data_IF_430558356135
#
_entry.id   IF_430558356135
#
_cell.length_a   1.000
_cell.length_b   1.000
_cell.length_c   1.000
_cell.angle_alpha   90.00
_cell.angle_beta   90.00
_cell.angle_gamma   90.00
#
_symmetry.space_group_name_H-M   'P 1'
#
loop_
_entity.id
_entity.type
_entity.pdbx_description
1 polymer ?
#
# COMPACT_ATOMS: atom_id res chain seq x y z
N UNK A 1 -40.93 4.44 86.59
CA UNK A 1 -40.66 4.06 85.51
C UNK A 1 -39.46 5.57 84.66
N UNK A 2 -37.79 4.57 85.03
CA UNK A 2 -37.14 5.04 83.94
C UNK A 2 -35.82 4.71 83.75
N UNK A 3 -35.40 3.56 83.12
CA UNK A 3 -34.24 3.15 83.24
C UNK A 3 -33.29 3.89 82.54
N UNK A 4 -32.09 4.50 82.91
CA UNK A 4 -31.46 5.21 81.53
C UNK A 4 -30.70 3.76 81.07
N UNK A 5 -30.65 3.80 79.69
CA UNK A 5 -29.24 3.21 78.96
C UNK A 5 -28.05 3.84 78.65
N UNK A 6 -26.58 3.43 79.29
CA UNK A 6 -25.40 3.55 78.66
C UNK A 6 -24.81 3.63 77.55
N UNK A 7 -24.82 4.32 76.85
CA UNK A 7 -24.02 3.91 75.78
C UNK A 7 -22.90 3.35 75.05
N UNK A 8 -23.14 2.34 74.49
CA UNK A 8 -21.97 1.43 74.09
C UNK A 8 -21.06 1.74 73.05
N UNK A 9 -19.98 2.22 73.69
CA UNK A 9 -18.65 2.65 72.82
C UNK A 9 -18.07 1.60 71.67
N UNK A 10 -18.34 2.27 70.29
CA UNK A 10 -17.98 1.09 69.30
C UNK A 10 -16.39 0.70 69.78
N UNK A 11 -15.60 -0.51 70.01
CA UNK A 11 -13.90 -0.89 69.66
C UNK A 11 -13.70 -1.34 68.73
N UNK A 12 -13.27 0.01 67.86
CA UNK A 12 -13.04 -0.13 66.49
C UNK A 12 -11.66 -1.17 66.58
N UNK A 13 -12.29 -2.26 65.66
CA UNK A 13 -11.46 -3.46 66.14
C UNK A 13 -9.56 -2.67 65.05
N UNK A 14 -8.57 -2.91 65.82
CA UNK A 14 -7.32 -2.68 65.16
C UNK A 14 -6.92 -3.89 64.39
N UNK A 15 -7.14 -4.97 64.83
CA UNK A 15 -6.89 -5.95 64.14
C UNK A 15 -7.17 -6.18 62.24
N UNK A 16 -8.44 -5.01 62.10
CA UNK A 16 -8.86 -5.08 60.79
C UNK A 16 -7.97 -4.61 59.89
N UNK A 17 -7.70 -3.68 60.64
CA UNK A 17 -6.43 -2.48 60.07
C UNK A 17 -4.98 -3.23 59.49
N UNK A 18 -4.53 -4.09 60.06
CA UNK A 18 -3.83 -4.96 60.18
C UNK A 18 -3.90 -6.00 58.25
N UNK A 19 -4.91 -6.58 58.96
CA UNK A 19 -5.46 -7.34 57.81
C UNK A 19 -5.47 -6.98 56.44
N UNK A 20 -5.92 -5.74 56.59
CA UNK A 20 -6.20 -4.24 55.05
C UNK A 20 -4.66 -4.23 54.47
N UNK A 21 -4.11 -3.61 54.98
CA UNK A 21 -2.41 -3.45 54.81
C UNK A 21 -1.67 -4.60 54.89
N UNK A 22 -1.80 -5.72 55.07
CA UNK A 22 -1.04 -6.92 54.88
C UNK A 22 -2.16 -7.53 53.04
N UNK A 23 -3.43 -7.81 52.82
CA UNK A 23 -3.94 -8.12 51.48
C UNK A 23 -3.01 -6.86 50.57
N UNK A 24 -3.51 -5.46 50.93
CA UNK A 24 -2.64 -4.74 49.87
C UNK A 24 -1.40 -4.45 49.66
N UNK A 25 -0.13 -4.59 50.75
CA UNK A 25 0.76 -5.16 50.88
C UNK A 25 0.86 -6.52 49.31
N UNK A 26 0.17 -7.58 50.10
CA UNK A 26 0.66 -8.39 49.06
C UNK A 26 -0.13 -8.29 47.27
N UNK A 27 -1.21 -7.91 47.26
CA UNK A 27 -1.44 -7.21 46.21
C UNK A 27 -0.36 -6.53 45.00
N UNK A 28 0.10 -5.14 46.15
CA UNK A 28 1.61 -4.86 45.19
C UNK A 28 2.49 -5.53 44.82
N UNK A 29 3.01 -6.64 45.64
CA UNK A 29 3.75 -7.73 45.92
C UNK A 29 3.70 -8.36 44.41
N UNK A 30 2.26 -9.14 44.47
CA UNK A 30 1.64 -10.07 43.34
C UNK A 30 2.07 -9.09 41.64
N UNK A 31 1.43 -8.01 41.74
CA UNK A 31 1.38 -6.83 41.02
C UNK A 31 2.93 -6.26 40.57
N UNK A 32 3.88 -6.49 41.14
CA UNK A 32 5.29 -6.00 40.85
C UNK A 32 5.61 -7.34 40.30
N UNK A 33 5.07 -8.47 40.81
CA UNK A 33 6.02 -10.09 40.28
C UNK A 33 5.25 -10.26 38.91
N UNK A 34 4.04 -9.98 38.72
CA UNK A 34 3.43 -10.79 37.54
C UNK A 34 4.05 -9.34 36.54
N UNK A 35 4.81 -8.45 36.86
CA UNK A 35 5.17 -7.38 36.17
C UNK A 35 6.51 -7.58 35.35
N UNK A 36 7.24 -8.22 36.14
CA UNK A 36 8.67 -9.15 35.61
C UNK A 36 7.98 -9.91 34.83
N UNK A 37 7.04 -11.14 35.29
CA UNK A 37 6.62 -12.45 34.83
C UNK A 37 6.46 -11.99 32.99
N UNK A 38 5.39 -10.67 32.80
CA UNK A 38 5.22 -10.20 31.63
C UNK A 38 6.13 -9.50 30.32
N UNK A 39 7.26 -9.16 31.09
CA UNK A 39 8.52 -8.87 30.21
C UNK A 39 8.32 -9.33 28.96
N UNK A 40 7.65 -9.29 27.72
CA UNK A 40 7.02 -9.62 26.73
C UNK A 40 9.34 -9.56 26.46
N UNK A 41 9.79 -11.15 26.16
CA UNK A 41 11.13 -11.28 25.61
C UNK A 41 11.39 -10.69 24.25
N UNK A 42 12.07 -9.27 24.40
CA UNK A 42 12.39 -8.63 23.60
C UNK A 42 12.80 -9.39 21.96
N UNK A 43 14.19 -9.93 22.55
CA UNK A 43 13.93 -11.46 21.37
C UNK A 43 12.86 -12.18 20.30
N UNK A 44 11.56 -12.52 21.16
CA UNK A 44 10.32 -12.87 21.07
C UNK A 44 9.32 -11.51 19.71
N UNK A 45 9.61 -10.62 20.23
CA UNK A 45 9.24 -9.75 19.41
C UNK A 45 9.89 -9.49 18.32
N UNK A 46 11.54 -9.67 18.17
CA UNK A 46 12.36 -9.49 17.23
C UNK A 46 11.90 -10.68 15.95
N UNK A 47 11.77 -11.69 16.59
CA UNK A 47 11.47 -12.62 15.99
C UNK A 47 10.20 -12.66 14.73
N UNK A 48 8.95 -12.57 15.75
CA UNK A 48 7.89 -12.50 15.18
C UNK A 48 7.60 -11.19 14.21
N UNK A 49 8.38 -9.73 14.19
CA UNK A 49 8.85 -9.41 13.16
C UNK A 49 9.25 -9.79 11.79
N UNK A 50 10.56 -10.45 12.28
CA UNK A 50 11.20 -10.70 11.41
C UNK A 50 10.45 -11.87 10.30
N UNK A 51 9.40 -12.78 10.79
CA UNK A 51 8.80 -13.85 10.28
C UNK A 51 7.48 -13.20 9.45
N UNK A 52 7.08 -12.17 9.46
CA UNK A 52 6.20 -11.19 9.46
C UNK A 52 6.52 -10.87 7.73
N UNK A 53 8.32 -10.11 7.77
CA UNK A 53 8.66 -9.48 7.01
C UNK A 53 8.58 -10.30 5.71
N UNK A 54 9.45 -11.48 6.17
CA UNK A 54 9.91 -12.86 5.09
C UNK A 54 8.20 -13.63 4.59
N UNK A 55 7.27 -13.34 5.10
CA UNK A 55 6.02 -14.10 4.94
C UNK A 55 5.59 -12.71 3.80
N UNK A 56 5.76 -11.58 3.97
CA UNK A 56 5.41 -10.81 2.80
C UNK A 56 6.35 -10.75 1.60
N UNK A 57 7.67 -10.46 1.84
CA UNK A 57 8.19 -11.00 0.80
C UNK A 57 8.18 -11.83 -0.03
N UNK A 58 7.89 -13.27 0.46
CA UNK A 58 7.24 -14.45 -0.14
C UNK A 58 6.13 -14.24 -1.02
N UNK A 59 5.14 -13.93 -0.65
CA UNK A 59 3.97 -13.70 -1.30
C UNK A 59 3.97 -12.14 -2.37
N UNK A 60 5.10 -11.21 -2.21
CA UNK A 60 5.21 -10.46 -3.25
C UNK A 60 6.03 -11.15 -4.48
N UNK A 61 6.89 -12.23 -4.32
CA UNK A 61 7.60 -12.84 -5.07
C UNK A 61 6.51 -14.33 -6.10
N UNK A 62 5.95 -14.63 -5.09
CA UNK A 62 4.76 -15.42 -5.72
C UNK A 62 3.81 -14.77 -6.29
N UNK A 63 3.23 -13.29 -6.38
CA UNK A 63 2.64 -12.34 -7.47
C UNK A 63 3.49 -11.82 -8.40
N UNK A 64 4.78 -11.57 -8.21
CA UNK A 64 5.54 -11.30 -9.19
C UNK A 64 5.62 -12.31 -10.38
N UNK A 65 5.56 -13.69 -9.57
CA UNK A 65 5.62 -15.24 -10.47
C UNK A 65 4.37 -15.15 -11.55
N UNK A 66 3.56 -14.59 -10.69
CA UNK A 66 2.04 -15.39 -11.33
C UNK A 66 1.89 -14.41 -12.05
N UNK A 67 2.02 -13.28 -11.78
CA UNK A 67 1.52 -11.68 -12.98
C UNK A 67 2.57 -12.15 -14.26
N UNK A 68 3.76 -12.63 -14.48
CA UNK A 68 4.97 -12.97 -15.41
C UNK A 68 4.45 -13.89 -16.26
N UNK A 69 3.78 -15.24 -15.50
CA UNK A 69 3.09 -16.40 -16.07
C UNK A 69 2.09 -15.90 -16.44
N UNK A 70 0.99 -15.23 -16.60
CA UNK A 70 -0.04 -15.09 -17.27
C UNK A 70 -0.13 -14.09 -17.82
N UNK A 71 1.14 -13.10 -17.95
CA UNK A 71 1.19 -12.34 -19.28
C UNK A 71 2.28 -12.72 -19.98
N UNK A 72 3.46 -13.48 -20.39
CA UNK A 72 3.59 -13.88 -21.00
C UNK A 72 4.34 -15.82 -21.39
N UNK A 73 3.75 -16.58 -20.02
CA UNK A 73 4.07 -17.42 -19.97
C UNK A 73 5.63 -18.06 -20.13
N UNK A 74 6.52 -17.09 -19.47
CA UNK A 74 7.99 -17.55 -19.83
C UNK A 74 8.40 -18.99 -18.85
N UNK A 75 9.87 -19.17 -19.32
CA UNK A 75 10.14 -20.49 -19.13
C UNK A 75 10.52 -20.12 -17.01
N UNK A 76 10.18 -21.21 -16.54
CA UNK A 76 10.19 -21.28 -15.07
C UNK A 76 11.48 -20.31 -14.47
N UNK A 77 12.68 -19.96 -15.22
CA UNK A 77 13.92 -19.23 -14.95
C UNK A 77 13.69 -17.92 -14.98
N UNK A 78 12.53 -17.38 -15.52
CA UNK A 78 12.71 -16.42 -15.62
C UNK A 78 11.31 -15.82 -14.66
N UNK A 79 10.53 -16.64 -14.09
CA UNK A 79 9.32 -16.09 -13.58
C UNK A 79 9.72 -15.41 -11.98
N UNK A 80 10.90 -15.36 -11.34
CA UNK A 80 11.36 -14.59 -10.74
C UNK A 80 12.23 -13.68 -11.06
N UNK A 81 12.36 -12.10 -10.55
CA UNK A 81 12.96 -11.06 -10.46
C UNK A 81 14.19 -11.71 -9.95
N UNK A 82 15.67 -10.72 -10.58
CA UNK A 82 16.91 -10.66 -10.39
C UNK A 82 16.78 -10.29 -8.39
N UNK A 83 17.89 -10.71 -7.56
CA UNK A 83 18.45 -10.10 -6.82
C UNK A 83 18.90 -8.50 -7.12
N UNK A 84 18.40 -7.54 -6.30
CA UNK A 84 18.50 -6.03 -6.63
C UNK A 84 20.93 -5.89 -6.59
N UNK A 85 21.05 -5.41 -7.23
CA UNK A 85 22.67 -5.03 -7.78
C UNK A 85 23.09 -4.38 -5.96
N UNK A 86 22.45 -3.50 -5.38
CA UNK A 86 22.55 -2.92 -4.28
C UNK A 86 20.53 -2.87 -3.22
N UNK A 87 21.29 -1.61 -2.46
CA UNK A 87 20.11 -1.49 -1.44
C UNK A 87 18.77 -0.34 -2.30
N UNK A 88 18.76 -0.30 -3.22
CA UNK A 88 18.19 0.23 -3.87
C UNK A 88 16.58 0.07 -4.04
N UNK A 89 16.74 -1.21 -3.98
CA UNK A 89 15.87 -2.15 -4.13
C UNK A 89 15.02 -2.54 -5.42
N UNK A 90 15.55 -2.23 -6.78
CA UNK A 90 15.23 -2.39 -8.00
C UNK A 90 16.51 -3.49 -8.56
N UNK A 91 15.17 -4.91 -8.91
CA UNK A 91 15.72 -6.26 -9.74
C UNK A 91 16.91 -5.82 -10.61
N UNK A 92 17.95 -6.32 -10.88
CA UNK A 92 18.70 -5.94 -12.21
C UNK A 92 17.65 -6.97 -13.12
N UNK A 93 18.10 -6.23 -14.49
CA UNK A 93 17.84 -6.56 -15.70
C UNK A 93 18.13 -8.01 -16.32
N UNK A 94 19.35 -8.86 -15.83
CA UNK A 94 19.60 -10.34 -16.24
C UNK A 94 20.39 -10.29 -15.21
N UNK A 95 20.68 -11.77 -14.70
CA UNK A 95 20.99 -12.55 -13.57
C UNK A 95 21.23 -13.84 -13.87
N UNK A 96 22.56 -14.83 -13.27
CA UNK A 96 21.96 -16.27 -13.51
C UNK A 96 21.98 -16.67 -12.14
N UNK A 97 21.17 -17.48 -12.10
CA UNK A 97 21.19 -18.47 -10.72
C UNK A 97 22.54 -19.61 -11.19
N UNK A 98 23.35 -19.98 -9.50
CA UNK A 98 22.91 -19.38 -8.05
C UNK A 98 23.52 -17.70 -8.11
N UNK A 99 22.58 -17.05 -7.32
CA UNK A 99 23.05 -15.43 -7.25
C UNK A 99 22.26 -15.08 -5.93
N UNK A 100 23.25 -14.09 -5.17
CA UNK A 100 22.48 -14.09 -4.24
C UNK A 100 22.90 -12.10 -3.84
N UNK A 101 21.71 -11.62 -3.25
CA UNK A 101 22.06 -9.93 -3.49
C UNK A 101 20.85 -9.75 -2.40
N UNK A 102 20.70 -8.34 -2.60
CA UNK A 102 19.36 -7.60 -1.73
C UNK A 102 18.03 -7.90 -2.43
N UNK A 103 17.13 -8.10 -1.65
CA UNK A 103 15.64 -7.96 -2.24
C UNK A 103 15.10 -6.95 -2.82
N UNK A 104 14.90 -7.53 -3.93
CA UNK A 104 14.11 -6.06 -4.67
C UNK A 104 12.88 -5.84 -4.37
N UNK A 105 13.06 -4.93 -3.22
CA UNK A 105 11.61 -4.68 -2.97
C UNK A 105 10.96 -3.84 -3.84
N UNK A 106 11.26 -2.69 -4.51
CA UNK A 106 10.63 -1.57 -5.13
C UNK A 106 10.00 -2.55 -6.11
N UNK A 107 10.57 -3.45 -7.11
CA UNK A 107 10.21 -4.36 -7.86
C UNK A 107 9.34 -4.87 -8.12
N UNK A 108 8.90 -5.36 -6.31
CA UNK A 108 8.24 -6.07 -5.77
C UNK A 108 7.02 -5.33 -5.07
N UNK A 109 6.97 -3.84 -5.48
CA UNK A 109 6.01 -3.16 -4.51
C UNK A 109 5.88 -3.38 -3.63
N UNK A 110 7.01 -3.70 -2.84
CA UNK A 110 7.15 -3.54 -1.31
C UNK A 110 7.13 -2.24 -0.68
N UNK A 111 6.82 -2.03 0.76
CA UNK A 111 7.30 -1.05 1.40
C UNK A 111 9.35 -0.76 1.62
N UNK A 112 9.47 -0.27 1.40
CA UNK A 112 11.05 -0.13 2.07
C UNK A 112 11.25 -0.40 3.69
N UNK A 113 10.37 -1.30 4.01
CA UNK A 113 10.19 -1.50 5.21
C UNK A 113 11.70 -2.74 5.77
N UNK A 114 12.45 -2.26 6.46
CA UNK A 114 13.40 -2.97 6.68
C UNK A 114 13.50 -3.69 8.05
N UNK A 115 14.10 -4.77 8.39
CA UNK A 115 13.94 -5.78 9.52
C UNK A 115 14.19 -4.93 10.56
N UNK A 116 14.36 -5.80 12.09
CA UNK A 116 14.68 -4.97 13.04
C UNK A 116 15.79 -3.93 13.27
N UNK A 117 16.52 -3.81 12.46
CA UNK A 117 18.32 -3.42 12.08
C UNK A 117 17.58 -2.01 11.24
N UNK A 118 17.13 -1.95 10.21
CA UNK A 118 16.62 -1.30 9.23
C UNK A 118 17.80 -1.57 7.83
N UNK A 119 17.79 -3.13 7.97
CA UNK A 119 18.48 -3.60 6.67
C UNK A 119 17.71 -4.08 5.76
N UNK A 120 17.72 -4.54 4.41
CA UNK A 120 17.45 -4.94 3.20
C UNK A 120 17.65 -6.26 3.64
N UNK A 121 16.81 -7.46 3.23
CA UNK A 121 16.18 -8.97 3.66
C UNK A 121 17.17 -9.29 2.35
N UNK A 122 18.17 -10.27 2.67
CA UNK A 122 19.01 -11.42 1.10
C UNK A 122 18.24 -12.00 0.89
N UNK A 123 18.11 -11.82 -0.54
CA UNK A 123 17.33 -12.48 -1.59
C UNK A 123 18.63 -13.82 -2.30
N UNK A 124 18.43 -14.64 -2.47
CA UNK A 124 19.30 -15.88 -2.95
C UNK A 124 18.14 -16.65 -4.26
N UNK A 125 18.27 -16.13 -5.21
CA UNK A 125 18.01 -17.07 -6.55
C UNK A 125 18.73 -18.51 -6.51
N UNK A 126 18.08 -19.64 -6.84
CA UNK A 126 18.83 -21.13 -6.70
C UNK A 126 18.63 -21.11 -8.56
N UNK A 127 19.31 -22.65 -8.76
CA UNK A 127 19.48 -22.96 -10.58
C UNK A 127 18.73 -23.19 -10.59
N UNK A 128 17.16 -23.56 -10.21
CA UNK A 128 16.10 -23.96 -10.39
C UNK A 128 14.91 -22.57 -10.33
N UNK A 129 13.59 -22.90 -9.95
CA UNK A 129 12.10 -22.17 -10.19
C UNK A 129 12.38 -21.71 -8.06
N UNK A 130 12.90 -22.39 -7.15
CA UNK A 130 13.31 -21.92 -6.51
C UNK A 130 14.39 -20.30 -5.69
N UNK A 131 13.25 -19.90 -4.70
CA UNK A 131 14.15 -19.36 -4.04
C UNK A 131 14.27 -18.90 -2.60
N UNK A 132 15.56 -18.56 -2.09
CA UNK A 132 15.48 -18.30 -0.23
C UNK A 132 15.52 -16.84 0.02
N UNK A 133 14.29 -16.70 0.53
CA UNK A 133 14.64 -15.33 1.53
C UNK A 133 15.16 -15.28 2.93
N UNK A 134 16.04 -14.88 2.92
CA UNK A 134 17.15 -14.15 4.39
C UNK A 134 16.90 -13.24 4.72
N UNK A 135 16.47 -13.30 6.10
CA UNK A 135 16.23 -11.44 7.60
C UNK A 135 16.86 -12.12 8.51
N UNK A 136 17.75 -11.23 9.12
CA UNK A 136 18.43 -11.04 10.20
C UNK A 136 20.49 -10.93 10.22
N UNK A 137 21.36 -10.71 11.12
CA UNK A 137 22.22 -11.06 11.58
C UNK A 137 22.73 -12.58 12.37
N UNK A 138 23.88 -12.59 11.61
CA UNK A 138 24.60 -13.84 11.71
C UNK A 138 24.36 -14.97 13.14
N UNK A 139 22.84 -14.97 14.22
CA UNK A 139 22.89 -15.70 15.14
C UNK A 139 21.64 -16.09 15.32
N UNK A 140 20.28 -15.09 14.31
CA UNK A 140 19.14 -15.66 14.64
C UNK A 140 18.76 -15.25 12.61
N UNK A 141 19.72 -16.33 11.71
CA UNK A 141 18.87 -16.31 10.67
C UNK A 141 17.69 -16.89 10.19
N UNK A 142 16.54 -16.05 10.02
CA UNK A 142 15.54 -16.84 9.38
C UNK A 142 15.55 -16.55 8.20
N UNK A 143 15.58 -18.00 7.26
CA UNK A 143 15.69 -18.36 5.79
C UNK A 143 14.01 -19.17 5.72
N UNK A 144 13.53 -18.20 4.08
CA UNK A 144 12.52 -18.77 3.72
C UNK A 144 13.16 -19.34 2.56
N UNK A 145 12.70 -20.30 2.82
CA UNK A 145 13.38 -21.31 1.03
C UNK A 145 11.42 -21.70 0.40
N UNK A 146 11.66 -21.24 -0.55
CA UNK A 146 10.10 -21.92 -1.83
C UNK A 146 10.50 -22.86 -3.03
N UNK A 147 9.40 -23.11 -3.36
CA UNK A 147 9.89 -23.76 -4.45
C UNK A 147 8.04 -23.02 -5.60
N UNK A 148 8.48 -22.23 -7.33
CA UNK A 148 7.17 -22.27 -7.32
C UNK A 148 6.52 -23.64 -8.34
N UNK A 149 5.64 -23.67 -7.81
CA UNK A 149 4.91 -24.83 -8.34
C UNK A 149 3.70 -23.85 -9.76
N UNK A 150 4.46 -24.08 -10.72
CA UNK A 150 3.72 -23.71 -12.38
C UNK A 150 2.15 -24.39 -12.23
N UNK A 151 2.06 -25.02 -11.77
CA UNK A 151 0.16 -25.65 -11.98
C UNK A 151 -0.36 -24.66 -10.53
N UNK A 152 0.08 -24.69 -9.45
CA UNK A 152 -0.74 -23.57 -8.94
C UNK A 152 -0.57 -22.19 -9.44
N UNK A 153 0.05 -21.54 -10.14
CA UNK A 153 0.72 -20.76 -11.05
C UNK A 153 -0.84 -20.11 -11.91
N UNK A 154 -0.92 -21.06 -12.55
CA UNK A 154 -1.74 -21.46 -13.83
C UNK A 154 -3.35 -21.16 -13.30
N UNK A 155 -3.32 -21.44 -12.44
CA UNK A 155 -5.20 -21.25 -11.60
C UNK A 155 -5.37 -19.97 -11.41
N UNK A 156 -4.83 -19.23 -11.08
CA UNK A 156 -4.48 -17.46 -10.62
C UNK A 156 -4.92 -16.38 -12.14
N UNK A 157 -4.55 -17.05 -13.22
CA UNK A 157 -4.68 -15.95 -14.30
C UNK A 157 -6.49 -15.72 -14.57
N UNK A 158 -6.51 -14.03 -14.71
CA UNK A 158 -7.72 -13.68 -15.05
C UNK A 158 -7.75 -14.32 -16.47
N UNK A 159 -9.11 -14.70 -16.82
CA UNK A 159 -9.60 -15.20 -18.15
C UNK A 159 -9.52 -13.77 -18.65
N UNK A 160 -9.00 -13.50 -20.16
CA UNK A 160 -9.04 -13.22 -20.91
C UNK A 160 -10.04 -12.01 -21.45
N UNK A 161 -10.80 -10.84 -21.20
CA UNK A 161 -11.60 -10.01 -21.30
C UNK A 161 -12.49 -10.03 -22.72
N UNK A 162 -13.67 -10.38 -22.93
CA UNK A 162 -13.88 -10.20 -24.32
C UNK A 162 -13.99 -9.24 -24.91
N UNK A 163 -13.69 -9.60 -26.55
CA UNK A 163 -13.17 -8.17 -27.59
C UNK A 163 -14.26 -7.76 -27.88
N UNK A 164 -13.70 -6.38 -27.24
CA UNK A 164 -14.73 -5.46 -27.79
C UNK A 164 -15.34 -5.24 -29.21
N UNK A 165 -16.84 -4.99 -28.99
CA UNK A 165 -17.69 -5.49 -30.09
C UNK A 165 -17.17 -3.95 -31.12
N UNK A 166 -17.04 -4.43 -32.34
CA UNK A 166 -16.97 -3.38 -33.47
C UNK A 166 -18.05 -2.82 -33.74
N UNK A 167 -17.36 -0.85 -34.16
CA UNK A 167 -18.50 0.10 -33.81
C UNK A 167 -19.69 -0.19 -35.08
N UNK A 168 -20.70 -0.09 -35.30
CA UNK A 168 -21.54 -0.58 -35.97
C UNK A 168 -21.29 0.11 -37.90
N UNK A 169 -21.18 -0.23 -38.61
CA UNK A 169 -20.67 0.15 -40.50
C UNK A 169 -21.73 1.56 -39.79
N UNK A 170 -20.52 2.66 -41.13
CA UNK A 170 -21.15 3.70 -41.63
C UNK A 170 -22.31 3.47 -42.15
N UNK A 171 -23.36 4.52 -42.21
CA UNK A 171 -24.42 4.19 -43.47
C UNK A 171 -23.89 5.01 -44.56
N UNK A 172 -24.81 4.19 -45.58
CA UNK A 172 -24.31 4.35 -47.22
C UNK A 172 -24.50 5.71 -47.47
N UNK A 173 -23.47 6.27 -47.86
CA UNK A 173 -23.41 7.72 -48.76
C UNK A 173 -24.02 7.58 -50.06
N UNK A 174 -24.76 8.81 -49.90
CA UNK A 174 -25.61 9.29 -50.90
C UNK A 174 -24.82 9.43 -52.36
N UNK A 175 -25.41 9.29 -53.74
CA UNK A 175 -24.89 9.03 -54.96
C UNK A 175 -24.69 11.07 -55.24
N UNK A 176 -23.60 11.38 -56.10
CA UNK A 176 -23.69 12.26 -56.37
C UNK A 176 -23.76 13.16 -56.72
N UNK A 177 -24.58 14.38 -56.97
CA UNK A 177 -25.23 15.48 -57.71
C UNK A 177 -24.52 15.76 -59.32
N UNK A 178 -24.81 16.40 -60.22
CA UNK A 178 -24.42 16.49 -62.13
C UNK A 178 -24.07 17.33 -61.57
N UNK A 179 -22.75 17.09 -62.61
CA UNK A 179 -21.45 18.33 -62.80
C UNK A 179 -22.49 19.98 -63.55
N UNK A 180 -21.64 20.76 -62.74
CA UNK A 180 -22.39 22.22 -62.90
C UNK A 180 -21.37 22.80 -64.19
N UNK A 181 -22.11 23.85 -64.88
CA UNK A 181 -21.10 24.61 -66.37
C UNK A 181 -19.76 25.38 -65.95
N UNK A 182 -19.06 25.53 -67.03
CA UNK A 182 -17.38 25.78 -67.02
C UNK A 182 -17.69 27.08 -66.13
N UNK A 183 -16.02 27.50 -65.39
CA UNK A 183 -15.96 28.61 -64.26
C UNK A 183 -15.60 29.81 -65.87
N UNK A 184 -16.11 30.92 -64.56
CA UNK A 184 -15.27 32.29 -65.27
C UNK A 184 -13.96 32.54 -65.41
N UNK A 185 -13.34 33.46 -65.93
CA UNK A 185 -12.14 33.62 -66.12
C UNK A 185 -11.31 33.93 -64.70
N UNK A 186 -10.01 33.60 -64.54
CA UNK A 186 -9.20 33.63 -63.39
C UNK A 186 -9.45 35.21 -62.86
N UNK A 187 -9.60 35.86 -61.95
CA UNK A 187 -9.20 36.69 -60.70
C UNK A 187 -8.23 36.74 -59.94
N UNK A 188 -7.17 37.91 -59.91
CA UNK A 188 -5.71 37.72 -59.39
C UNK A 188 -5.80 36.87 -58.02
N UNK A 189 -5.24 36.52 -57.61
CA UNK A 189 -4.77 36.09 -56.49
C UNK A 189 -4.93 36.82 -55.09
N UNK A 190 -4.96 36.73 -54.27
CA UNK A 190 -5.56 37.15 -53.30
C UNK A 190 -4.28 37.32 -52.27
N UNK A 191 -3.17 38.11 -51.27
CA UNK A 191 -2.39 38.40 -51.03
C UNK A 191 -1.94 37.48 -50.53
N UNK A 192 -0.79 36.49 -49.74
CA UNK A 192 -0.08 35.02 -49.33
C UNK A 192 -1.14 35.46 -47.65
N UNK A 193 -1.94 34.87 -47.04
CA UNK A 193 -2.11 35.33 -45.14
C UNK A 193 -0.64 35.79 -44.94
N UNK A 194 -0.76 36.38 -43.91
CA UNK A 194 0.12 36.26 -42.58
C UNK A 194 0.85 34.93 -42.23
N UNK A 195 2.12 34.99 -41.75
CA UNK A 195 2.54 33.44 -41.08
C UNK A 195 1.65 34.02 -40.13
N UNK A 196 1.56 32.22 -39.60
CA UNK A 196 1.01 31.95 -38.61
C UNK A 196 1.63 32.15 -36.98
N UNK A 197 1.34 32.95 -36.29
CA UNK A 197 1.94 33.38 -34.85
C UNK A 197 2.90 31.85 -34.09
N UNK A 198 4.04 32.53 -33.99
CA UNK A 198 4.55 31.42 -32.88
C UNK A 198 4.20 30.52 -32.22
N UNK A 199 4.14 29.21 -31.85
CA UNK A 199 3.59 28.94 -30.68
C UNK A 199 3.86 29.13 -29.54
N UNK A 200 2.89 28.91 -28.71
CA UNK A 200 3.17 29.46 -27.60
C UNK A 200 4.15 28.94 -26.68
N UNK A 201 5.30 28.92 -26.17
CA UNK A 201 6.13 28.38 -25.25
C UNK A 201 5.40 26.92 -24.37
N UNK A 202 5.87 25.77 -24.75
CA UNK A 202 5.48 24.63 -24.03
C UNK A 202 5.31 25.32 -22.40
N UNK A 203 4.07 24.42 -21.79
CA UNK A 203 3.99 24.75 -20.35
C UNK A 203 5.46 24.10 -19.43
N UNK A 204 5.40 24.88 -18.12
CA UNK A 204 6.94 24.01 -17.58
C UNK A 204 6.66 23.04 -16.92
N UNK A 205 7.71 21.92 -16.71
CA UNK A 205 7.38 20.59 -16.43
C UNK A 205 6.95 20.85 -15.11
N UNK A 206 5.79 19.31 -14.75
CA UNK A 206 5.19 19.77 -13.42
C UNK A 206 6.38 19.31 -12.46
N UNK A 207 6.25 20.08 -11.27
CA UNK A 207 7.67 19.82 -9.84
C UNK A 207 7.56 18.25 -9.58
N UNK A 208 8.66 18.08 -9.10
CA UNK A 208 9.13 17.01 -9.06
C UNK A 208 8.76 16.19 -7.61
N UNK A 209 7.69 15.16 -7.46
CA UNK A 209 7.17 14.85 -6.52
C UNK A 209 7.60 14.92 -5.37
N UNK A 210 6.88 15.22 -4.21
CA UNK A 210 7.30 14.70 -2.47
C UNK A 210 7.53 13.69 -2.18
N UNK A 211 8.76 13.19 -1.68
CA UNK A 211 9.14 11.90 -1.70
C UNK A 211 7.89 11.59 0.20
N UNK A 212 7.96 12.54 0.64
CA UNK A 212 7.24 12.68 2.12
C UNK A 212 6.33 12.47 2.29
N UNK A 213 5.28 12.70 0.74
CA UNK A 213 4.02 12.65 0.54
C UNK A 213 3.72 11.38 -0.20
N UNK A 214 4.36 10.87 -0.49
CA UNK A 214 4.06 9.59 -0.79
C UNK A 214 3.62 8.31 -0.05
N UNK A 215 4.70 8.17 1.12
CA UNK A 215 4.26 6.95 2.18
C UNK A 215 2.79 7.13 2.17
N UNK A 216 2.44 8.29 2.99
CA UNK A 216 0.77 8.49 3.31
C UNK A 216 -0.01 8.41 2.07
N UNK A 217 -0.10 8.73 1.36
CA UNK A 217 -1.00 8.61 0.38
C UNK A 217 -1.01 7.55 -0.31
N UNK A 218 -0.09 6.27 -0.20
CA UNK A 218 0.15 5.17 -0.63
C UNK A 218 -0.24 4.32 0.83
N UNK A 219 -0.83 4.54 1.40
CA UNK A 219 -1.58 4.21 2.91
C UNK A 219 -2.76 3.90 2.40
N UNK A 220 -3.35 5.37 2.46
CA UNK A 220 -4.59 5.80 1.98
C UNK A 220 -5.31 4.66 0.96
N UNK A 221 -4.40 4.87 -0.22
CA UNK A 221 -4.81 4.24 -1.64
C UNK A 221 -5.02 2.29 -1.30
N UNK A 222 -4.32 1.71 -0.46
CA UNK A 222 -4.33 0.67 -0.17
C UNK A 222 -5.12 0.16 0.18
N UNK A 223 -6.53 0.97 1.22
CA UNK A 223 -7.33 0.72 1.63
C UNK A 223 -8.71 1.14 0.29
N UNK A 224 -8.56 1.44 -0.69
CA UNK A 224 -9.26 1.64 -1.79
C UNK A 224 -9.73 -0.10 -2.65
N UNK A 225 -9.99 -0.32 -2.27
CA UNK A 225 -10.35 -2.14 -3.09
C UNK A 225 -10.92 -1.73 -4.26
N UNK A 226 -10.56 -2.05 -5.52
CA UNK A 226 -11.04 -2.19 -6.79
C UNK A 226 -12.31 -3.09 -7.12
N UNK A 227 -12.39 -4.16 -6.46
CA UNK A 227 -13.49 -4.60 -6.47
C UNK A 227 -14.67 -4.43 -5.66
N UNK A 228 -14.44 -3.92 -5.14
CA UNK A 228 -15.16 -3.48 -3.65
C UNK A 228 -15.61 -2.18 -3.35
N UNK A 229 -16.85 -1.60 -3.84
CA UNK A 229 -17.02 0.14 -3.63
C UNK A 229 -16.88 0.18 -2.27
N UNK A 230 -16.32 0.11 -1.42
CA UNK A 230 -16.13 0.52 0.02
C UNK A 230 -14.80 0.55 0.17
N UNK A 231 -14.68 2.06 1.01
CA UNK A 231 -13.46 2.52 1.32
C UNK A 231 -13.16 1.82 2.39
N UNK A 232 -12.26 1.05 2.53
CA UNK A 232 -11.66 0.13 3.70
C UNK A 232 -10.70 0.90 4.92
N UNK A 233 -10.95 2.36 4.70
CA UNK A 233 -10.47 3.00 5.77
C UNK A 233 -12.04 3.41 7.03
N UNK A 234 -13.26 2.92 6.58
CA UNK A 234 -14.05 3.18 7.41
C UNK A 234 -13.95 1.53 8.48
N UNK A 235 -14.91 1.61 9.40
CA UNK A 235 -15.03 0.44 10.74
C UNK A 235 -16.48 0.26 10.02
N UNK A 236 -16.88 -0.85 10.81
CA UNK A 236 -18.18 -1.31 11.40
C UNK A 236 -18.67 -0.45 12.76
N UNK A 237 -19.36 0.36 12.64
CA UNK A 237 -19.37 1.61 13.59
C UNK A 237 -19.21 2.85 13.54
N UNK A 238 -18.60 3.06 12.30
CA UNK A 238 -18.34 4.26 11.50
C UNK A 238 -17.08 5.29 12.29
N UNK A 239 -16.19 4.53 12.90
CA UNK A 239 -14.91 4.89 13.28
C UNK A 239 -14.04 4.86 11.91
N UNK A 240 -12.55 5.51 11.82
CA UNK A 240 -11.86 5.38 10.86
C UNK A 240 -10.60 4.51 11.23
N UNK A 241 -10.55 3.73 10.92
CA UNK A 241 -9.19 2.87 10.73
C UNK A 241 -8.14 3.70 11.46
N UNK A 242 -7.58 3.54 12.46
CA UNK A 242 -6.00 4.20 13.09
C UNK A 242 -4.70 4.83 11.90
N UNK A 243 -4.80 3.29 11.20
CA UNK A 243 -3.63 4.01 9.93
C UNK A 243 -4.24 4.90 8.45
N UNK A 244 -5.55 4.60 8.51
CA UNK A 244 -6.00 6.19 7.04
C UNK A 244 -5.79 7.11 8.47
N UNK A 245 -6.18 7.37 9.63
CA UNK A 245 -6.08 8.90 10.23
C UNK A 245 -4.64 9.23 10.40
N UNK A 246 -3.75 8.16 10.81
CA UNK A 246 -2.48 8.59 10.73
C UNK A 246 -2.20 9.34 9.12
N UNK A 247 -1.75 8.54 8.07
CA UNK A 247 -1.83 8.69 7.17
C UNK A 247 -2.22 10.18 6.38
N UNK A 248 -3.76 9.96 6.95
CA UNK A 248 -3.96 11.76 7.10
C UNK A 248 -3.39 12.80 7.87
N UNK A 249 -3.19 12.55 8.68
CA UNK A 249 -2.51 13.81 9.44
C UNK A 249 -1.00 14.21 9.03
N UNK A 250 -0.87 12.68 8.81
CA UNK A 250 0.79 13.19 7.86
C UNK A 250 0.92 14.26 6.90
N UNK A 251 -0.22 13.57 5.54
CA UNK A 251 -0.35 14.24 4.64
C UNK A 251 -0.99 15.99 5.11
N UNK A 252 -1.78 16.57 6.04
CA UNK A 252 -2.34 17.48 6.32
C UNK A 252 -0.84 18.54 7.22
N UNK A 253 -0.35 17.85 7.80
CA UNK A 253 0.56 18.09 8.81
C UNK A 253 2.15 18.64 8.04
N UNK A 254 2.47 17.56 7.27
CA UNK A 254 3.77 17.52 6.33
C UNK A 254 4.03 18.87 5.23
N UNK A 255 4.79 19.24 4.51
CA UNK A 255 4.83 20.28 3.52
C UNK A 255 4.57 19.59 1.65
N UNK A 256 3.49 18.87 2.32
CA UNK A 256 2.43 18.21 1.04
C UNK A 256 1.87 19.68 0.17
N UNK A 257 1.62 19.44 -1.34
CA UNK A 257 1.09 19.73 -1.72
C UNK A 257 -0.72 20.23 -1.67
N UNK A 258 -1.25 21.33 -2.07
CA UNK A 258 -2.43 22.09 -1.74
C UNK A 258 -3.46 20.40 -1.85
N UNK A 259 -3.27 20.31 -3.09
CA UNK A 259 -3.96 19.08 -4.11
C UNK A 259 -3.95 18.02 -3.35
N UNK A 260 -3.17 17.19 -2.82
CA UNK A 260 -2.91 16.31 -1.83
C UNK A 260 -3.48 16.33 -0.81
N UNK A 261 -3.38 17.53 0.18
CA UNK A 261 -4.49 17.73 1.50
C UNK A 261 -5.66 17.86 0.83
N UNK A 262 -6.02 18.45 0.02
CA UNK A 262 -7.52 18.50 -0.66
C UNK A 262 -8.13 17.26 -1.02
N UNK A 263 -7.28 16.11 -1.55
CA UNK A 263 -8.14 14.78 -1.84
C UNK A 263 -7.62 14.04 -0.60
N UNK A 264 -6.86 14.01 0.52
CA UNK A 264 -7.36 13.15 1.27
C UNK A 264 -7.88 13.75 2.44
N UNK A 265 -8.33 14.60 2.83
CA UNK A 265 -9.88 15.62 3.03
C UNK A 265 -11.02 14.78 2.55
N UNK A 266 -10.91 14.90 0.99
CA UNK A 266 -12.33 14.17 0.33
C UNK A 266 -12.31 12.49 0.48
N UNK A 267 -11.11 12.09 0.79
CA UNK A 267 -10.84 10.66 1.00
C UNK A 267 -11.67 10.11 2.07
N UNK A 268 -11.16 10.62 3.33
CA UNK A 268 -12.00 10.63 4.53
C UNK A 268 -13.26 11.09 4.99
N UNK A 269 -13.92 11.66 4.20
CA UNK A 269 -15.18 12.42 4.79
C UNK A 269 -16.35 11.97 3.77
N UNK A 270 -17.56 12.22 3.69
CA UNK A 270 -18.43 11.99 3.04
C UNK A 270 -18.31 12.43 2.18
N UNK A 271 -18.69 12.28 0.68
CA UNK A 271 -19.23 10.67 0.53
C UNK A 271 -18.44 9.40 0.34
N UNK A 272 -17.06 9.88 0.30
CA UNK A 272 -16.08 8.78 -0.09
C UNK A 272 -15.62 7.52 0.83
N UNK A 273 -15.22 8.43 2.41
CA UNK A 273 -15.67 7.47 3.25
C UNK A 273 -16.60 6.19 3.40
N UNK A 274 -17.89 6.80 2.72
CA UNK A 274 -19.14 5.73 2.73
C UNK A 274 -18.73 5.14 1.78
N UNK A 275 -19.04 5.58 0.72
CA UNK A 275 -18.60 4.43 -0.78
C UNK A 275 -18.12 5.07 -1.82
N UNK A 276 -16.95 4.84 -2.65
CA UNK A 276 -15.90 5.36 -3.65
C UNK A 276 -16.95 5.55 -4.86
N UNK A 277 -18.20 5.15 -5.08
CA UNK A 277 -19.13 5.17 -6.05
C UNK A 277 -19.42 6.38 -6.46
N UNK A 278 -19.45 7.55 -5.82
CA UNK A 278 -19.30 9.02 -6.32
C UNK A 278 -17.89 9.29 -7.22
N UNK A 279 -18.44 9.96 -8.09
CA UNK A 279 -17.43 10.32 -9.57
C UNK A 279 -16.58 11.42 -8.81
N UNK A 280 -16.87 11.82 -7.79
CA UNK A 280 -16.32 12.66 -6.88
C UNK A 280 -14.96 12.25 -6.12
N UNK A 281 -15.31 11.20 -6.11
CA UNK A 281 -13.82 10.15 -5.25
C UNK A 281 -13.17 9.52 -6.18
N UNK A 282 -13.76 9.49 -7.46
CA UNK A 282 -12.35 9.40 -8.43
C UNK A 282 -11.73 10.15 -8.75
N UNK A 283 -11.93 11.22 -8.89
CA UNK A 283 -11.10 12.89 -8.56
C UNK A 283 -10.22 12.53 -7.55
N UNK A 284 -10.78 12.41 -6.63
CA UNK A 284 -9.71 12.17 -5.05
C UNK A 284 -8.17 11.29 -4.83
N UNK A 285 -9.33 9.58 -5.66
CA UNK A 285 -8.09 8.77 -5.40
C UNK A 285 -6.73 9.66 -6.66
N UNK A 286 -7.30 9.70 -8.05
CA UNK A 286 -6.42 10.22 -8.79
C UNK A 286 -5.60 11.32 -8.35
N UNK A 287 -5.66 11.97 -7.36
CA UNK A 287 -5.02 13.39 -7.05
C UNK A 287 -4.13 12.56 -5.79
N UNK A 288 -4.63 11.33 -5.17
CA UNK A 288 -4.00 10.53 -4.65
C UNK A 288 -2.82 9.90 -4.72
N UNK A 289 -2.71 9.74 -6.14
CA UNK A 289 -1.95 9.01 -7.15
C UNK A 289 -0.63 9.72 -7.41
N UNK A 290 -0.99 11.27 -7.91
CA UNK A 290 -0.18 12.07 -8.23
C UNK A 290 0.47 12.77 -6.63
N UNK A 291 0.34 12.41 -5.76
CA UNK A 291 0.71 12.44 -4.85
C UNK A 291 1.89 11.28 -4.45
N UNK A 292 1.59 10.55 -4.70
CA UNK A 292 2.84 9.17 -4.50
C UNK A 292 3.61 8.78 -5.63
N UNK A 293 3.02 9.29 -7.14
CA UNK A 293 4.37 9.01 -7.96
C UNK A 293 5.19 10.43 -8.09
#
# INVERSE_FOLDING_TARGET
MTRRRAPASPRASRGAALIVLVVVVLSIITGLLLSQLLEIDPRVESRNRSSRTLAIARDALLGHAGARYCSASPPPAQLLPCPAADDTGTAQATCTAPLSGPLPWLTLGLPPERDHEARVPTYTLSSGTGATVTAGQTEDVQTLTFALDLAALAVRCPAPAPPPEDPPPPPPENPPPPESPPPPPPENPPPPPPPPPPPPPPPPPPPPPNPICQTPANTLLSYVNPNSKNNGCRLSGGSIRAECQTAYNQIQTWTCPAECKTAATAFLTPPCINSLNATECDAAIAELRQCGL
#
